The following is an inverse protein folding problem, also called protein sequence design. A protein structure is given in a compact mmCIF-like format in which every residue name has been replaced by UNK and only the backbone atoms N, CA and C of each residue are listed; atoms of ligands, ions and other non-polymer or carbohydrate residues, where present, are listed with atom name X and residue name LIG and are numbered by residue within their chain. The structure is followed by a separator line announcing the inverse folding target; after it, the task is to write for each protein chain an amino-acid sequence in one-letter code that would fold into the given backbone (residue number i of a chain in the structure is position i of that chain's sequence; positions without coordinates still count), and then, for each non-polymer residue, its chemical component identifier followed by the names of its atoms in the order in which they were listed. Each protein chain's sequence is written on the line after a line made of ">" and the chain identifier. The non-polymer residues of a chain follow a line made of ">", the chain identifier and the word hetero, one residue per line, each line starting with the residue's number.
data_IF_221961834495
#
_entry.id   IF_221961834495
#
_cell.length_a   1.000
_cell.length_b   1.000
_cell.length_c   1.000
_cell.angle_alpha   90.00
_cell.angle_beta   90.00
_cell.angle_gamma   90.00
#
_symmetry.space_group_name_H-M   'P 1'
#
loop_
_entity.id
_entity.type
_entity.pdbx_description
1 polymer ?
#
# COMPACT_ATOMS: atom_id res chain seq x y z
N UNK A 1 16.19 -14.91 2.39
CA UNK A 1 15.78 -13.82 2.37
C UNK A 1 16.95 -12.55 2.08
N UNK A 2 18.62 -12.60 2.45
CA UNK A 2 19.57 -12.25 2.07
C UNK A 2 20.01 -11.94 0.60
N UNK A 3 19.33 -12.90 -0.10
CA UNK A 3 19.59 -12.58 -1.43
C UNK A 3 18.29 -12.29 -2.87
N UNK A 4 17.57 -11.65 -2.15
CA UNK A 4 16.34 -10.85 -3.14
C UNK A 4 16.82 -9.25 -3.16
N UNK A 5 17.67 -8.64 -2.58
CA UNK A 5 18.27 -7.31 -2.71
C UNK A 5 19.56 -6.88 -3.31
N UNK A 6 19.31 -5.92 -3.98
CA UNK A 6 21.62 -5.72 -4.15
C UNK A 6 22.03 -5.54 -3.39
N UNK A 7 23.44 -5.42 -3.33
CA UNK A 7 24.43 -5.47 -2.13
C UNK A 7 24.15 -3.70 -1.70
N UNK A 8 24.20 -3.19 -2.32
CA UNK A 8 24.21 -1.85 -2.00
C UNK A 8 22.86 -1.14 -1.10
N UNK A 9 21.71 -2.01 -1.47
CA UNK A 9 20.64 -1.65 -0.52
C UNK A 9 20.32 -2.72 0.62
N UNK A 10 21.13 -3.15 1.53
CA UNK A 10 21.24 -4.19 2.41
C UNK A 10 19.70 -3.63 3.50
N UNK A 11 20.37 -1.66 3.79
CA UNK A 11 19.30 -1.16 4.68
C UNK A 11 18.41 -1.12 4.38
N UNK A 12 17.67 -1.93 3.04
CA UNK A 12 15.87 -1.57 2.91
C UNK A 12 15.20 -2.52 3.12
N UNK A 13 16.06 -3.81 4.20
CA UNK A 13 15.07 -4.52 4.78
C UNK A 13 14.74 -4.26 6.11
N UNK A 14 15.67 -3.53 6.93
CA UNK A 14 15.18 -2.76 7.92
C UNK A 14 14.21 -1.90 7.77
N UNK A 15 14.71 -1.23 6.61
CA UNK A 15 13.67 0.16 6.00
C UNK A 15 11.95 -0.89 6.40
N UNK A 16 11.85 -1.75 5.35
CA UNK A 16 10.37 -2.74 5.04
C UNK A 16 9.97 -2.89 6.52
N UNK A 17 11.03 -3.75 7.76
CA UNK A 17 10.52 -4.03 8.80
C UNK A 17 10.16 -2.55 9.57
N UNK A 18 10.81 -1.69 9.72
CA UNK A 18 10.27 -0.32 10.87
C UNK A 18 9.01 0.05 9.81
N UNK A 19 8.74 0.28 8.31
CA UNK A 19 7.78 0.33 8.00
C UNK A 19 6.17 -0.61 8.51
N UNK A 20 6.68 -1.95 8.53
CA UNK A 20 5.63 -2.49 8.90
C UNK A 20 5.36 -2.83 10.34
N UNK A 21 6.23 -2.44 11.28
CA UNK A 21 6.07 -2.67 12.71
C UNK A 21 5.34 -0.93 12.83
N UNK A 22 5.76 0.36 12.08
CA UNK A 22 4.83 1.60 12.51
C UNK A 22 3.36 1.06 11.78
N UNK A 23 3.21 0.75 10.65
CA UNK A 23 1.79 0.25 10.26
C UNK A 23 0.90 -0.63 11.17
N UNK A 24 1.55 -1.74 12.09
CA UNK A 24 0.40 -2.46 12.18
C UNK A 24 0.84 -2.07 14.28
N UNK A 25 1.67 -1.78 14.41
CA UNK A 25 1.84 -1.51 16.21
C UNK A 25 2.21 -0.07 16.59
N UNK A 26 2.97 1.08 15.97
CA UNK A 26 2.95 2.54 16.25
C UNK A 26 1.58 2.80 15.51
N UNK A 27 0.69 2.45 15.23
CA UNK A 27 -0.88 3.17 14.61
C UNK A 27 -1.83 2.78 15.68
N UNK A 28 -1.42 1.95 16.43
CA UNK A 28 -2.27 1.51 17.10
C UNK A 28 -2.47 2.28 18.10
N UNK A 29 -1.86 2.88 18.54
CA UNK A 29 -1.65 3.98 20.17
C UNK A 29 -1.81 5.77 19.22
N UNK A 30 -2.15 5.54 18.09
CA UNK A 30 -1.63 7.00 17.38
C UNK A 30 -4.03 7.65 16.96
N UNK A 31 -4.99 7.59 17.85
CA UNK A 31 -6.16 7.60 17.73
C UNK A 31 -7.28 6.62 16.96
N UNK A 32 -6.86 5.70 18.07
CA UNK A 32 -7.44 4.07 17.68
C UNK A 32 -9.09 4.26 16.57
N UNK A 33 -9.45 3.76 15.84
CA UNK A 33 -10.52 3.68 15.14
C UNK A 33 -10.54 5.26 14.57
N UNK A 34 -9.98 6.06 14.27
CA UNK A 34 -10.38 7.24 13.86
C UNK A 34 -10.01 7.54 12.25
N UNK A 35 -10.69 8.73 11.68
CA UNK A 35 -10.36 8.62 10.43
C UNK A 35 -8.50 9.04 10.13
N UNK A 36 -8.54 9.76 10.88
CA UNK A 36 -6.92 10.18 11.34
C UNK A 36 -6.24 9.33 11.29
N UNK A 37 -6.12 8.46 11.87
CA UNK A 37 -5.44 6.75 12.06
C UNK A 37 -5.17 6.46 10.82
N UNK A 38 -5.85 6.32 10.00
CA UNK A 38 -6.41 6.08 8.50
C UNK A 38 -5.13 6.79 7.23
N UNK A 39 -5.65 7.90 7.36
CA UNK A 39 -4.79 9.09 7.04
C UNK A 39 -3.42 9.13 7.00
N UNK A 40 -2.96 8.94 8.53
CA UNK A 40 -1.39 8.27 9.31
C UNK A 40 -1.04 7.67 8.49
N UNK A 41 -1.65 6.32 8.05
CA UNK A 41 -1.43 5.01 7.43
C UNK A 41 -1.29 5.20 6.13
N UNK A 42 -1.79 6.08 5.11
CA UNK A 42 -1.60 6.48 3.83
C UNK A 42 -0.59 7.41 3.51
N UNK A 43 -0.43 8.75 4.32
CA UNK A 43 0.81 9.13 4.21
C UNK A 43 1.64 8.03 4.15
N UNK A 44 2.13 7.48 5.30
CA UNK A 44 3.65 6.60 5.30
C UNK A 44 3.43 5.57 3.99
N UNK A 45 2.17 5.11 3.52
CA UNK A 45 2.39 4.13 2.75
C UNK A 45 2.52 4.73 1.27
N UNK A 46 2.26 5.92 1.13
CA UNK A 46 3.04 7.25 -0.11
C UNK A 46 4.46 7.23 -0.18
N UNK A 47 4.57 7.70 1.33
CA UNK A 47 6.26 7.74 1.36
C UNK A 47 7.25 5.95 1.25
N UNK A 48 6.32 5.51 1.73
CA UNK A 48 7.31 4.00 1.66
C UNK A 48 7.27 3.56 -0.08
N UNK A 49 6.32 3.56 -0.93
CA UNK A 49 5.75 3.89 -2.26
C UNK A 49 6.79 4.55 -3.06
N UNK A 50 7.46 5.79 -2.56
CA UNK A 50 8.03 6.48 -3.29
C UNK A 50 9.87 6.25 -3.46
N UNK A 51 9.72 6.17 -1.62
CA UNK A 51 11.05 4.69 -1.75
C UNK A 51 11.57 3.97 -2.72
N UNK A 52 10.56 3.30 -2.43
CA UNK A 52 10.42 2.03 -3.17
C UNK A 52 11.07 2.02 -4.95
N UNK A 53 9.84 2.90 -5.46
CA UNK A 53 10.20 3.58 -6.88
C UNK A 53 10.70 4.08 -7.17
N UNK A 54 12.19 5.03 -6.06
CA UNK A 54 13.39 5.42 -6.77
C UNK A 54 14.31 4.45 -6.53
N UNK A 55 14.30 3.87 -5.13
CA UNK A 55 15.59 2.87 -4.84
C UNK A 55 15.80 1.43 -5.70
N UNK A 56 14.32 0.95 -6.51
CA UNK A 56 14.67 -0.34 -6.72
C UNK A 56 15.38 -1.28 -5.90
N UNK A 57 15.10 -1.89 -5.16
CA UNK A 57 16.27 -2.30 -4.62
C UNK A 57 16.24 -3.86 -4.79
N UNK A 58 15.27 -4.50 -5.55
CA UNK A 58 15.35 -5.80 -5.71
C UNK A 58 16.40 -6.18 -6.87
N UNK A 59 16.89 -7.11 -6.75
CA UNK A 59 17.88 -8.25 -7.74
C UNK A 59 17.03 -8.16 -8.82
N UNK A 60 16.00 -8.22 -8.89
CA UNK A 60 14.79 -8.58 -10.58
C UNK A 60 13.99 -7.44 -10.71
N UNK A 61 14.64 -6.92 -11.85
CA UNK A 61 13.53 -5.44 -12.28
C UNK A 61 11.69 -5.93 -12.50
N UNK A 62 11.30 -7.50 -12.50
CA UNK A 62 10.42 -8.21 -12.40
C UNK A 62 9.38 -7.99 -11.36
N UNK A 63 10.43 -8.15 -9.92
CA UNK A 63 10.12 -7.91 -8.42
C UNK A 63 9.52 -6.39 -8.12
N UNK A 64 10.80 -5.69 -8.42
CA UNK A 64 10.34 -4.47 -8.73
C UNK A 64 9.12 -3.70 -8.98
N UNK A 65 8.80 -4.05 -10.12
CA UNK A 65 7.71 -3.63 -11.20
C UNK A 65 6.49 -4.06 -10.13
N UNK A 66 6.41 -5.84 -9.59
CA UNK A 66 5.19 -6.30 -8.89
C UNK A 66 4.92 -5.63 -7.43
N UNK A 67 6.40 -5.60 -6.91
CA UNK A 67 6.23 -4.58 -5.51
C UNK A 67 6.00 -2.99 -5.52
N UNK A 68 6.60 -2.11 -6.82
CA UNK A 68 5.36 -1.18 -6.89
C UNK A 68 4.29 -0.76 -7.48
N UNK A 69 3.95 -2.00 -8.10
CA UNK A 69 2.50 -2.72 -8.02
C UNK A 69 1.62 -2.48 -6.76
N UNK A 70 2.02 -3.65 -6.08
CA UNK A 70 1.22 -3.68 -4.60
C UNK A 70 1.47 -2.43 -3.52
N UNK A 71 2.47 -1.62 -3.80
CA UNK A 71 2.40 -0.79 -3.06
C UNK A 71 1.14 0.49 -3.10
N UNK A 72 1.00 0.21 -4.86
CA UNK A 72 0.17 1.12 -5.41
C UNK A 72 -1.22 0.85 -5.37
N UNK A 73 -1.73 -0.50 -5.12
CA UNK A 73 -2.41 -1.03 -4.09
C UNK A 73 -3.05 -0.98 -2.83
N UNK A 74 -2.13 -0.78 -1.90
CA UNK A 74 -1.52 -0.71 -0.87
C UNK A 74 -2.34 0.83 -0.53
N UNK A 75 -1.88 1.26 -1.19
CA UNK A 75 -2.34 2.98 -1.37
C UNK A 75 -3.72 3.20 -1.59
N UNK A 76 -4.44 2.85 -2.68
CA UNK A 76 -5.67 3.02 -3.35
C UNK A 76 -6.60 2.51 -1.72
N UNK A 77 -6.38 1.12 -1.74
CA UNK A 77 -6.92 0.10 -0.22
C UNK A 77 -7.04 0.75 0.89
N UNK A 78 -5.99 1.95 1.32
CA UNK A 78 -5.92 3.21 2.49
C UNK A 78 -6.86 3.89 1.88
N UNK A 79 -6.67 4.49 0.91
CA UNK A 79 -7.56 5.90 0.38
C UNK A 79 -9.04 5.11 0.28
N UNK A 80 -9.32 3.92 -0.27
CA UNK A 80 -10.72 3.23 -0.32
C UNK A 80 -11.01 3.29 1.55
N UNK A 81 -10.76 3.34 2.26
CA UNK A 81 -10.91 2.79 3.42
C UNK A 81 -11.00 4.38 4.50
N UNK A 82 -10.02 5.23 4.11
CA UNK A 82 -10.54 6.46 4.12
C UNK A 82 -11.73 7.15 3.54
N UNK A 83 -12.08 6.62 3.08
CA UNK A 83 -13.25 7.37 2.14
C UNK A 83 -14.91 7.27 2.70
N UNK A 84 -14.54 5.55 2.90
CA UNK A 84 -15.75 4.90 3.77
C UNK A 84 -15.82 5.76 5.28
N UNK A 85 -14.54 5.91 5.66
CA UNK A 85 -14.73 6.66 7.11
C UNK A 85 -14.72 7.72 7.87
N UNK A 86 -14.85 8.91 6.13
CA UNK A 86 -15.35 10.61 6.24
C UNK A 86 -16.44 10.11 5.81
N UNK A 87 -17.88 9.24 6.26
CA UNK A 87 -18.86 9.06 5.75
C UNK A 87 -19.10 9.55 4.62
N UNK A 88 -19.06 9.14 3.49
CA UNK A 88 -19.58 8.75 2.29
C UNK A 88 -21.09 7.77 2.70
N UNK A 89 -21.01 7.54 3.68
CA UNK A 89 -22.13 6.56 4.22
C UNK A 89 -23.30 7.41 4.12
N UNK A 90 -23.63 8.62 4.05
CA UNK A 90 -25.02 8.51 3.75
C UNK A 90 -25.37 9.06 1.94
N UNK A 91 -24.86 8.30 1.52
CA UNK A 91 -24.46 8.11 -0.11
C UNK A 91 -25.74 7.00 -0.08
N UNK A 92 -26.74 6.92 -0.79
CA UNK A 92 -27.18 5.88 -1.40
C UNK A 92 -26.85 4.26 -1.44
N UNK A 93 -27.55 3.20 -0.80
CA UNK A 93 -26.70 1.99 -1.00
C UNK A 93 -26.27 1.16 -2.26
N UNK A 94 -26.75 2.40 -3.73
CA UNK A 94 -25.97 1.98 -4.62
C UNK A 94 -25.08 2.86 -5.18
N UNK A 95 -24.98 3.54 -4.65
CA UNK A 95 -22.85 4.53 -4.92
C UNK A 95 -22.69 3.63 -4.05
N UNK A 96 -22.33 3.32 -2.79
CA UNK A 96 -21.66 1.75 -2.09
C UNK A 96 -21.29 1.14 -3.05
N UNK A 97 -22.12 0.32 -3.77
CA UNK A 97 -22.19 -0.64 -4.13
C UNK A 97 -20.98 -0.28 -5.41
N UNK A 98 -21.28 0.46 -6.51
CA UNK A 98 -20.22 0.58 -7.32
C UNK A 98 -18.34 1.12 -6.89
N UNK A 99 -18.75 2.10 -5.75
CA UNK A 99 -17.87 2.71 -5.09
C UNK A 99 -17.09 0.82 -4.65
N UNK A 100 -17.49 0.17 -3.94
CA UNK A 100 -16.77 -0.98 -3.54
C UNK A 100 -16.37 -1.97 -4.11
N UNK A 101 -17.40 -2.04 -5.85
CA UNK A 101 -16.80 -2.65 -7.07
C UNK A 101 -15.78 -1.79 -7.28
N UNK A 102 -15.37 -0.67 -7.78
CA UNK A 102 -14.08 0.13 -8.32
C UNK A 102 -13.30 -0.33 -7.29
N UNK A 103 -13.44 0.01 -6.23
CA UNK A 103 -12.15 -0.87 -4.98
C UNK A 103 -11.66 -2.25 -5.56
N UNK A 104 -12.64 -3.05 -5.34
CA UNK A 104 -12.29 -4.55 -5.26
C UNK A 104 -11.71 -4.49 -7.17
N UNK A 105 -12.19 -4.17 -8.18
CA UNK A 105 -11.39 -4.01 -8.78
C UNK A 105 -10.17 -3.39 -9.35
N UNK A 106 -9.88 -2.20 -8.72
CA UNK A 106 -8.44 -1.63 -8.77
C UNK A 106 -7.58 -2.77 -7.92
N UNK A 107 -8.25 -3.72 -6.98
CA UNK A 107 -7.32 -4.62 -6.79
C UNK A 107 -6.11 -5.96 -7.40
N UNK A 108 -7.25 -5.73 -8.48
CA UNK A 108 -7.09 -6.72 -9.49
C UNK A 108 -5.43 -5.81 -10.53
N UNK A 109 -5.31 -5.00 -10.71
CA UNK A 109 -4.29 -3.97 -11.40
C UNK A 109 -2.90 -4.54 -10.92
N UNK A 110 -2.60 -4.90 -9.80
CA UNK A 110 -0.76 -5.54 -9.57
C UNK A 110 -0.90 -7.46 -10.17
N UNK A 111 -1.77 -7.98 -9.81
CA UNK A 111 -1.87 -9.08 -10.47
C UNK A 111 -1.85 -9.11 -11.88
N UNK A 112 -2.26 -8.50 -12.20
CA UNK A 112 -2.54 -8.20 -14.18
C UNK A 112 -0.71 -8.21 -14.31
N UNK A 113 -0.25 -7.04 -13.77
CA UNK A 113 1.24 -6.42 -13.85
C UNK A 113 1.98 -7.59 -13.68
N UNK A 114 1.75 -8.65 -12.67
CA UNK A 114 2.57 -9.82 -12.47
C UNK A 114 2.17 -10.83 -13.68
N UNK A 115 1.25 -10.53 -13.70
CA UNK A 115 1.09 -11.69 -15.16
C UNK A 115 1.68 -11.92 -16.10
N UNK A 116 1.63 -10.32 -16.79
CA UNK A 116 2.65 -9.83 -17.73
C UNK A 116 3.91 -9.43 -17.93
N UNK A 117 4.25 -9.60 -16.72
CA UNK A 117 6.22 -9.81 -16.40
C UNK A 117 6.41 -11.34 -16.43
N UNK A 118 6.13 -12.20 -16.53
CA UNK A 118 6.26 -13.35 -16.34
C UNK A 118 6.07 -14.07 -17.63
#
# INVERSE_FOLDING_TARGET
>A
MYGSYEPKFWWFEVFETLRKLALTGFLVFLAPGTAAQVLFSLVMSFFAMRVYSDRQPFISDSTDSFNNAAQLQLFFTLLGALALKVNLDEENLQNKGYFDLLLTCVQFVPAMISSLVN
#
